data_IF_649349129629
#
_entry.id   IF_649349129629
#
_cell.length_a   1.000
_cell.length_b   1.000
_cell.length_c   1.000
_cell.angle_alpha   90.00
_cell.angle_beta   90.00
_cell.angle_gamma   90.00
#
_symmetry.space_group_name_H-M   'P 1'
#
loop_
_entity.id
_entity.type
_entity.pdbx_description
1 polymer ?
#
# COMPACT_ATOMS: atom_id res chain seq x y z
N UNK A 1 14.32 16.11 -2.24
CA UNK A 1 13.52 15.04 -1.63
C UNK A 1 14.06 13.83 -0.65
N UNK A 2 13.23 14.23 -0.05
CA UNK A 2 13.37 13.01 1.24
C UNK A 2 13.08 11.31 0.64
N UNK A 3 14.50 11.16 0.52
CA UNK A 3 14.49 9.20 -0.27
C UNK A 3 14.18 8.27 1.18
N UNK A 4 13.17 8.97 1.51
CA UNK A 4 12.39 7.54 2.91
C UNK A 4 10.76 7.89 2.81
N UNK A 5 9.82 6.73 3.36
CA UNK A 5 8.53 6.78 3.09
C UNK A 5 8.13 7.78 4.35
N UNK A 6 7.50 8.64 3.81
CA UNK A 6 6.56 9.34 4.91
C UNK A 6 5.23 8.90 5.16
N UNK A 7 4.52 8.90 6.38
CA UNK A 7 3.25 8.95 5.88
C UNK A 7 2.42 9.72 5.59
N UNK A 8 1.72 9.26 4.50
CA UNK A 8 0.73 10.32 3.96
C UNK A 8 -0.73 10.93 3.82
N UNK A 9 -1.19 9.12 4.75
CA UNK A 9 -2.55 9.49 4.90
C UNK A 9 -3.22 8.31 6.21
N UNK A 10 -3.68 8.90 7.00
CA UNK A 10 -4.36 7.81 7.93
C UNK A 10 -5.79 7.29 7.43
N UNK A 11 -6.30 6.32 7.94
CA UNK A 11 -7.75 6.29 7.86
C UNK A 11 -8.61 5.30 8.39
N UNK A 12 -9.63 5.69 8.95
CA UNK A 12 -10.96 4.56 9.90
C UNK A 12 -11.93 4.52 8.82
N UNK A 13 -12.30 3.29 9.12
CA UNK A 13 -13.38 3.03 8.50
C UNK A 13 -14.44 2.05 9.33
N UNK A 14 -15.88 2.45 9.64
CA UNK A 14 -16.62 2.20 10.62
C UNK A 14 -16.25 1.68 12.04
N UNK A 15 -14.84 2.73 12.74
CA UNK A 15 -14.21 2.35 13.52
C UNK A 15 -14.66 3.60 14.79
N UNK A 16 -14.86 2.88 15.95
CA UNK A 16 -15.56 3.78 16.97
C UNK A 16 -16.44 4.63 16.78
N UNK A 17 -16.63 5.54 16.60
CA UNK A 17 -17.62 7.13 16.32
C UNK A 17 -17.31 7.08 14.64
N UNK A 18 -16.58 6.73 13.99
CA UNK A 18 -16.23 7.04 12.73
C UNK A 18 -17.07 6.57 12.01
N UNK A 19 -17.48 6.63 10.67
CA UNK A 19 -18.07 5.86 9.59
C UNK A 19 -16.72 5.83 8.79
N UNK A 20 -16.67 7.06 7.83
CA UNK A 20 -15.29 7.29 7.20
C UNK A 20 -14.50 8.58 7.46
N UNK A 21 -13.40 8.55 8.06
CA UNK A 21 -12.81 9.27 8.53
C UNK A 21 -11.33 9.38 7.65
N UNK A 22 -10.49 10.34 7.29
CA UNK A 22 -9.08 10.33 6.59
C UNK A 22 -8.42 11.70 6.57
N UNK A 23 -6.97 11.37 7.59
CA UNK A 23 -6.23 12.15 7.86
C UNK A 23 -5.40 12.72 6.74
N UNK A 24 -5.22 13.55 5.65
CA UNK A 24 -4.32 13.47 5.26
C UNK A 24 -2.97 14.49 6.23
N UNK A 25 -1.52 13.68 5.51
CA UNK A 25 -0.56 14.33 6.90
C UNK A 25 0.34 15.23 5.82
N UNK A 26 0.82 16.52 6.40
CA UNK A 26 1.46 17.08 5.62
C UNK A 26 2.61 17.15 5.86
N UNK A 27 3.87 16.19 5.06
CA UNK A 27 5.19 15.79 5.50
C UNK A 27 5.21 15.05 6.60
N UNK A 28 4.49 14.18 6.55
CA UNK A 28 4.23 12.91 7.70
C UNK A 28 3.70 13.75 9.19
N UNK A 29 3.52 14.54 9.35
CA UNK A 29 3.31 15.50 10.02
C UNK A 29 1.51 15.81 10.28
N UNK A 30 1.11 15.31 11.22
CA UNK A 30 -0.17 15.11 12.19
C UNK A 30 -0.63 16.45 13.39
N UNK A 31 -1.16 16.94 13.37
CA UNK A 31 -1.66 18.12 14.75
C UNK A 31 -3.29 17.81 14.88
N UNK A 32 -3.67 16.94 16.17
CA UNK A 32 -5.09 16.76 16.32
C UNK A 32 -4.96 17.49 17.73
N UNK A 33 -6.12 18.76 17.81
CA UNK A 33 -6.42 19.51 18.46
C UNK A 33 -8.38 19.17 19.06
N UNK A 34 -8.47 19.90 19.90
CA UNK A 34 -9.44 19.16 20.69
C UNK A 34 -9.63 19.33 22.08
N UNK A 35 -10.67 19.62 22.88
CA UNK A 35 -10.93 19.42 24.44
C UNK A 35 -10.34 18.43 24.75
N UNK A 36 -10.21 18.20 26.34
CA UNK A 36 -10.11 16.84 26.95
C UNK A 36 -11.44 15.65 26.38
N UNK A 37 -10.99 14.36 26.34
CA UNK A 37 -12.20 13.62 26.04
C UNK A 37 -12.87 13.51 24.77
N UNK A 38 -12.29 14.31 23.48
CA UNK A 38 -12.96 14.51 22.76
C UNK A 38 -12.05 13.57 21.68
N UNK A 39 -11.71 12.11 21.88
CA UNK A 39 -11.03 10.98 21.24
C UNK A 39 -9.79 10.57 20.57
N UNK A 40 -8.52 11.99 20.92
CA UNK A 40 -7.52 12.34 20.13
C UNK A 40 -6.25 11.33 20.38
N UNK A 41 -6.67 10.41 21.78
CA UNK A 41 -5.64 9.48 22.32
C UNK A 41 -5.92 8.34 21.88
N UNK A 42 -7.43 7.81 21.65
CA UNK A 42 -7.76 6.63 20.74
C UNK A 42 -7.77 6.78 19.38
N UNK A 43 -7.84 7.65 18.54
CA UNK A 43 -7.50 7.78 17.21
C UNK A 43 -5.95 7.40 16.74
N UNK A 44 -5.36 8.25 17.43
CA UNK A 44 -3.77 7.85 17.24
C UNK A 44 -3.36 6.93 17.71
N UNK A 45 -3.74 6.13 19.12
CA UNK A 45 -3.34 5.03 19.35
C UNK A 45 -4.05 3.99 18.96
N UNK A 46 -5.04 4.03 18.24
CA UNK A 46 -5.54 2.55 17.21
C UNK A 46 -4.37 2.50 16.12
N UNK A 47 -3.91 3.24 15.54
CA UNK A 47 -2.57 3.27 14.43
C UNK A 47 -1.56 2.45 14.87
N UNK A 48 -1.16 2.32 16.40
CA UNK A 48 0.39 2.18 16.41
C UNK A 48 0.59 0.40 16.06
N UNK A 49 -0.78 -0.18 16.59
CA UNK A 49 -0.42 -1.94 16.11
C UNK A 49 -0.69 -1.92 14.65
N UNK A 50 -1.05 -1.22 13.45
CA UNK A 50 -0.52 -1.49 12.34
C UNK A 50 0.65 -1.20 12.20
N UNK A 51 1.09 0.54 12.72
CA UNK A 51 2.43 0.79 12.13
C UNK A 51 3.68 -0.44 12.82
N UNK A 52 3.41 -0.99 13.58
CA UNK A 52 4.40 -1.90 14.01
C UNK A 52 4.21 -2.97 14.17
N UNK A 53 3.68 -4.32 14.53
CA UNK A 53 3.28 -5.28 14.72
C UNK A 53 2.65 -5.97 15.06
N UNK A 54 1.09 -5.51 14.47
CA UNK A 54 -0.14 -5.55 14.70
C UNK A 54 -0.40 -6.28 15.82
N UNK A 55 -0.11 -5.93 16.67
CA UNK A 55 -0.36 -6.35 18.40
C UNK A 55 -1.60 -5.65 18.59
N UNK A 56 -2.37 -6.61 19.24
CA UNK A 56 -3.67 -5.54 20.03
C UNK A 56 -3.66 -5.16 21.41
N UNK A 57 -2.95 -5.87 22.01
CA UNK A 57 -2.91 -5.99 23.37
C UNK A 57 -3.39 -4.33 23.70
N UNK A 58 -3.93 -4.29 24.68
CA UNK A 58 -4.08 -3.10 25.48
C UNK A 58 -2.80 -1.86 25.84
N UNK A 59 -1.48 -2.82 26.30
CA UNK A 59 -0.39 -2.08 26.28
C UNK A 59 -0.12 -1.91 25.33
N UNK A 60 -0.49 -2.09 23.96
CA UNK A 60 0.42 -1.74 22.76
C UNK A 60 -0.79 -0.20 22.58
N UNK A 61 -1.96 -0.20 22.57
CA UNK A 61 -2.63 0.61 22.41
C UNK A 61 -2.48 1.94 22.96
N UNK A 62 -2.47 1.31 24.67
CA UNK A 62 -2.20 2.73 25.83
C UNK A 62 -1.40 2.03 26.82
N UNK A 63 -0.03 2.24 27.12
CA UNK A 63 0.82 1.57 28.12
C UNK A 63 0.36 2.00 29.34
N UNK A 64 -0.74 2.69 29.57
CA UNK A 64 -1.54 2.76 30.88
C UNK A 64 -2.88 2.07 30.90
N UNK A 65 -3.27 1.73 29.58
CA UNK A 65 -4.43 0.68 29.52
C UNK A 65 -5.37 0.18 30.64
N UNK A 66 -6.20 1.12 31.31
CA UNK A 66 -7.56 0.37 31.40
C UNK A 66 -8.15 -0.52 30.88
N UNK A 67 -8.25 -1.71 31.85
CA UNK A 67 -8.90 -2.79 31.02
C UNK A 67 -10.73 -2.32 30.15
N UNK A 68 -10.62 -1.36 30.40
CA UNK A 68 -11.50 -0.75 29.00
C UNK A 68 -11.07 0.23 28.01
N UNK A 69 -10.04 0.39 27.79
CA UNK A 69 -9.31 0.85 26.50
C UNK A 69 -8.78 -0.61 25.73
N UNK A 70 -9.37 -1.46 25.50
CA UNK A 70 -9.34 -2.35 24.32
C UNK A 70 -10.00 -2.25 22.93
N UNK A 71 -9.51 -2.69 21.83
CA UNK A 71 -10.07 -2.99 20.30
C UNK A 71 -11.55 -3.07 20.84
N UNK A 72 -11.56 -4.17 21.05
CA UNK A 72 -13.44 -4.76 21.22
C UNK A 72 -14.54 -3.31 21.58
N UNK A 73 -13.80 -2.52 22.74
CA UNK A 73 -14.46 -1.68 23.37
C UNK A 73 -15.04 -0.11 22.30
N UNK A 74 -13.68 -0.08 21.33
CA UNK A 74 -13.60 1.06 20.67
C UNK A 74 -14.17 0.33 19.04
N UNK A 75 -14.93 -0.94 19.27
CA UNK A 75 -15.51 -1.66 17.74
C UNK A 75 -17.27 -1.68 18.15
N UNK A 76 -17.26 -2.58 19.47
CA UNK A 76 -18.39 -2.34 19.62
C UNK A 76 -19.58 -1.31 20.91
N UNK A 77 -20.56 -0.85 20.48
CA UNK A 77 -21.15 0.14 21.15
C UNK A 77 -22.21 -0.87 21.93
N UNK A 78 -22.78 -0.18 22.97
CA UNK A 78 -24.38 -0.96 23.24
C UNK A 78 -25.56 -1.29 22.20
N UNK A 79 -25.42 -2.58 22.77
CA UNK A 79 -26.46 -2.92 21.23
C UNK A 79 -26.00 -3.57 20.28
N UNK A 80 -24.93 -3.55 19.64
CA UNK A 80 -24.12 -4.15 19.20
C UNK A 80 -23.94 -5.73 18.73
N UNK A 81 -24.00 -6.36 18.06
CA UNK A 81 -23.96 -7.97 17.97
C UNK A 81 -22.58 -8.44 17.50
N UNK A 82 -22.03 -7.54 16.52
CA UNK A 82 -21.37 -7.83 15.66
C UNK A 82 -20.90 -6.19 14.98
N UNK A 83 -19.59 -5.77 14.65
CA UNK A 83 -18.85 -4.89 13.85
C UNK A 83 -17.70 -5.27 12.97
N UNK A 84 -17.84 -4.84 11.87
CA UNK A 84 -16.60 -4.85 10.67
C UNK A 84 -16.07 -3.44 10.74
N UNK A 85 -14.91 -2.95 10.89
CA UNK A 85 -13.72 -2.00 10.40
C UNK A 85 -12.80 -2.04 10.13
N UNK A 86 -11.69 -1.02 9.37
CA UNK A 86 -10.90 -1.15 8.84
C UNK A 86 -9.82 0.58 8.99
N UNK A 87 -8.67 0.17 9.71
CA UNK A 87 -7.64 1.09 10.08
C UNK A 87 -6.86 0.51 8.83
N UNK A 88 -6.26 1.79 7.93
CA UNK A 88 -5.08 1.99 7.36
C UNK A 88 -4.32 3.32 7.40
N UNK A 89 -2.79 3.00 6.84
CA UNK A 89 -1.68 4.05 6.60
C UNK A 89 -1.22 3.87 5.52
N UNK A 90 -1.50 5.02 4.69
CA UNK A 90 -0.14 4.83 3.70
C UNK A 90 0.90 5.82 4.14
N UNK A 91 1.75 5.26 3.08
CA UNK A 91 3.06 5.77 2.99
C UNK A 91 3.57 6.52 1.43
N UNK A 92 4.12 7.76 1.53
CA UNK A 92 4.52 7.89 0.08
C UNK A 92 5.84 7.94 0.08
N UNK A 93 6.36 8.05 -0.79
CA UNK A 93 8.07 8.26 -1.09
C UNK A 93 8.48 8.95 -2.57
N UNK A 94 7.80 9.83 -3.39
CA UNK A 94 8.05 10.70 -4.63
C UNK A 94 6.73 9.83 -5.02
N UNK A 95 6.54 9.05 -5.70
CA UNK A 95 5.42 9.30 -6.81
C UNK A 95 5.13 7.63 -6.24
N UNK A 96 5.97 6.70 -5.59
CA UNK A 96 5.48 5.34 -5.00
C UNK A 96 4.46 5.56 -3.25
N UNK A 97 3.59 4.71 -3.29
CA UNK A 97 3.09 4.37 -2.30
C UNK A 97 2.82 2.85 -2.03
N UNK A 98 2.62 3.17 -0.76
CA UNK A 98 2.38 1.68 0.18
C UNK A 98 1.44 1.63 0.89
N UNK A 99 0.56 1.14 1.42
CA UNK A 99 -0.04 1.11 2.01
C UNK A 99 -0.29 -0.21 3.45
N UNK A 100 0.06 0.37 4.74
CA UNK A 100 -0.85 -0.70 5.69
C UNK A 100 -2.13 -0.81 5.51
N UNK A 101 -2.70 -1.59 5.54
CA UNK A 101 -4.46 -2.36 6.28
C UNK A 101 -4.49 -3.01 7.15
N UNK A 102 -5.29 -3.02 8.04
CA UNK A 102 -6.02 -3.66 9.02
C UNK A 102 -7.05 -3.71 8.89
N UNK A 103 -7.70 -5.34 9.27
CA UNK A 103 -9.34 -5.55 9.39
C UNK A 103 -9.51 -5.73 10.54
N UNK A 104 -10.47 -5.65 11.09
CA UNK A 104 -10.89 -6.32 12.14
C UNK A 104 -12.37 -6.49 12.64
N UNK A 105 -12.61 -7.60 13.16
CA UNK A 105 -14.17 -8.19 12.85
C UNK A 105 -14.46 -8.20 14.47
N UNK A 106 -15.41 -7.42 15.41
CA UNK A 106 -15.69 -7.71 16.79
C UNK A 106 -17.27 -8.39 16.87
N UNK A 107 -16.86 -9.52 17.79
CA UNK A 107 -18.01 -10.62 17.94
C UNK A 107 -18.69 -10.24 19.47
N UNK A 108 -19.76 -10.35 20.00
CA UNK A 108 -20.15 -9.87 21.47
C UNK A 108 -19.74 -11.15 21.73
N UNK A 109 -18.63 -10.94 22.63
CA UNK A 109 -18.25 -11.94 23.65
C UNK A 109 -17.35 -12.96 23.24
N UNK A 110 -16.99 -12.66 21.75
CA UNK A 110 -15.84 -13.00 21.36
C UNK A 110 -14.12 -12.27 21.31
N UNK A 111 -12.83 -13.20 21.34
CA UNK A 111 -11.81 -12.44 20.81
C UNK A 111 -12.16 -11.22 19.36
N UNK A 112 -11.49 -10.23 19.32
CA UNK A 112 -11.57 -9.43 18.14
C UNK A 112 -10.82 -10.64 17.15
N UNK A 113 -11.26 -10.56 16.15
CA UNK A 113 -10.00 -10.53 15.09
C UNK A 113 -9.69 -10.25 14.28
N UNK A 114 -8.61 -10.11 14.17
CA UNK A 114 -8.02 -9.27 12.78
C UNK A 114 -7.59 -10.22 11.69
N UNK A 115 -7.30 -9.36 10.39
CA UNK A 115 -6.24 -9.78 9.11
C UNK A 115 -5.79 -8.10 8.78
N UNK A 116 -4.82 -8.62 8.27
CA UNK A 116 -3.61 -7.53 7.79
C UNK A 116 -3.42 -7.95 5.82
N UNK A 117 -3.15 -6.60 5.45
CA UNK A 117 -2.35 -6.62 4.26
C UNK A 117 -1.95 -5.47 4.15
N UNK A 118 -1.41 -5.36 2.86
CA UNK A 118 -0.35 -4.40 2.51
C UNK A 118 -0.34 -4.08 0.75
N UNK A 119 -0.77 -3.24 0.61
CA UNK A 119 -0.57 -2.59 -0.96
C UNK A 119 0.40 -2.41 -1.18
N UNK A 120 1.11 -2.92 -2.59
CA UNK A 120 2.75 -2.50 -2.68
C UNK A 120 2.44 -2.02 -4.02
N UNK A 121 1.17 -2.29 -5.00
CA UNK A 121 1.63 -2.01 -6.68
C UNK A 121 1.17 -0.73 -6.76
N UNK A 122 1.02 0.00 -6.10
CA UNK A 122 0.99 1.92 -6.30
C UNK A 122 -0.83 2.11 -5.84
N UNK A 123 -1.40 1.26 -5.60
CA UNK A 123 -3.19 1.28 -5.74
C UNK A 123 -3.10 2.21 -4.54
N UNK A 124 -3.96 3.07 -4.16
CA UNK A 124 -4.57 3.78 -3.17
C UNK A 124 -6.04 3.46 -2.46
N UNK A 125 -6.24 3.90 -1.42
CA UNK A 125 -7.57 3.64 -0.53
C UNK A 125 -8.07 4.51 -0.74
N UNK A 126 -9.82 4.44 -1.23
CA UNK A 126 -10.73 5.62 -1.46
C UNK A 126 -10.41 6.28 -3.11
N UNK A 127 -9.24 5.70 -4.11
CA UNK A 127 -9.25 5.76 -4.72
C UNK A 127 -9.33 4.57 -6.08
N UNK A 128 -8.32 3.59 -5.83
CA UNK A 128 -8.35 2.51 -6.85
C UNK A 128 -8.99 1.65 -5.72
N UNK A 129 -8.70 1.46 -5.04
CA UNK A 129 -9.62 0.41 -4.33
C UNK A 129 -10.30 0.87 -2.55
N UNK A 130 -11.68 0.28 -2.53
CA UNK A 130 -12.31 0.96 -1.29
C UNK A 130 -12.69 -0.50 -0.31
N UNK A 131 -12.35 0.08 0.49
CA UNK A 131 -12.72 -1.24 1.91
C UNK A 131 -14.16 -1.17 2.29
N UNK A 132 -15.23 -0.74 1.48
CA UNK A 132 -16.58 -0.59 1.67
C UNK A 132 -17.36 -0.55 0.25
N UNK A 133 -18.40 -1.18 0.51
CA UNK A 133 -19.32 -0.94 -0.53
C UNK A 133 -20.22 0.17 0.25
N UNK A 134 -21.19 1.14 -0.75
CA UNK A 134 -22.52 1.81 -0.42
C UNK A 134 -23.71 1.47 -1.12
N UNK A 135 -24.24 0.46 -0.54
CA UNK A 135 -25.67 0.25 -0.65
C UNK A 135 -26.69 0.72 -0.08
N UNK A 136 -26.63 2.19 0.50
CA UNK A 136 -27.73 2.64 0.98
C UNK A 136 -26.83 3.11 2.21
N UNK A 137 -26.17 2.08 3.09
CA UNK A 137 -25.44 1.99 4.01
C UNK A 137 -24.27 1.62 4.02
N UNK A 138 -23.14 2.19 4.69
CA UNK A 138 -21.61 1.74 4.53
C UNK A 138 -21.46 0.26 5.25
N UNK A 139 -21.11 -0.37 4.34
CA UNK A 139 -20.96 -1.82 4.48
C UNK A 139 -19.40 -2.47 4.04
N UNK A 140 -18.56 -2.71 4.98
CA UNK A 140 -17.07 -2.73 5.19
C UNK A 140 -16.79 -4.06 4.22
N UNK A 141 -16.39 -4.51 4.10
CA UNK A 141 -15.24 -5.41 3.27
C UNK A 141 -15.51 -6.97 3.94
N UNK A 142 -15.98 -7.54 3.32
CA UNK A 142 -15.35 -9.30 4.78
C UNK A 142 -14.34 -9.52 4.17
N UNK A 143 -13.47 -10.47 5.21
CA UNK A 143 -12.09 -10.57 4.66
C UNK A 143 -12.25 -11.29 2.98
N UNK A 144 -13.18 -12.46 2.72
CA UNK A 144 -13.15 -12.98 1.11
C UNK A 144 -13.56 -11.56 0.29
N UNK A 145 -14.04 -10.97 0.70
CA UNK A 145 -14.25 -9.32 -0.68
C UNK A 145 -13.17 -9.11 -0.54
N UNK A 146 -12.25 -8.59 0.66
CA UNK A 146 -10.94 -7.67 0.52
C UNK A 146 -9.74 -8.48 -0.32
N UNK A 147 -9.82 -10.09 -0.15
CA UNK A 147 -8.64 -10.71 -0.59
C UNK A 147 -9.05 -11.09 -2.03
N UNK A 148 -10.50 -11.26 -3.09
CA UNK A 148 -10.56 -10.67 -4.07
C UNK A 148 -10.26 -9.41 -4.53
N UNK A 149 -10.44 -8.27 -3.92
CA UNK A 149 -9.92 -7.16 -4.69
C UNK A 149 -8.56 -6.63 -4.55
N UNK A 150 -7.98 -7.30 -3.70
CA UNK A 150 -6.36 -7.31 -3.54
C UNK A 150 -5.75 -7.68 -4.51
N UNK A 151 -6.07 -8.53 -5.22
CA UNK A 151 -5.56 -9.42 -5.95
C UNK A 151 -4.06 -10.43 -5.91
N UNK A 152 -3.61 -10.72 -7.05
CA UNK A 152 -2.26 -11.62 -6.69
C UNK A 152 -1.30 -10.10 -6.59
N UNK A 153 -0.13 -10.31 -5.92
CA UNK A 153 0.66 -9.34 -5.98
C UNK A 153 0.72 -8.23 -4.75
N UNK A 154 -0.16 -8.21 -3.82
CA UNK A 154 -0.38 -7.90 -2.70
C UNK A 154 -0.25 -8.76 -1.57
N UNK A 155 0.00 -8.76 -0.22
CA UNK A 155 -0.07 -9.02 0.87
C UNK A 155 -0.69 -9.06 1.76
N UNK A 156 -1.48 -10.30 1.90
CA UNK A 156 -2.52 -10.69 2.82
C UNK A 156 -2.24 -11.87 3.67
N UNK A 157 -2.66 -11.34 5.55
CA UNK A 157 -2.65 -12.68 6.00
C UNK A 157 -3.91 -12.27 7.30
N UNK A 158 -3.44 -13.46 7.92
CA UNK A 158 -4.57 -13.51 9.85
C UNK A 158 -3.03 -13.26 10.38
N UNK A 159 -2.62 -13.81 10.24
CA UNK A 159 -1.03 -13.82 11.33
C UNK A 159 -0.37 -12.95 11.53
N UNK A 160 0.06 -12.63 12.69
CA UNK A 160 0.32 -11.36 13.36
C UNK A 160 2.08 -11.29 13.26
N UNK A 161 2.63 -12.57 13.39
CA UNK A 161 3.95 -12.82 12.91
C UNK A 161 4.14 -12.64 11.41
N UNK A 162 3.48 -12.93 10.61
CA UNK A 162 3.91 -12.62 9.08
C UNK A 162 3.62 -11.02 8.86
N UNK A 163 2.49 -10.63 9.56
CA UNK A 163 2.40 -9.43 9.21
C UNK A 163 3.73 -7.95 9.49
N UNK A 164 4.40 -8.68 11.23
CA UNK A 164 5.16 -8.10 11.54
C UNK A 164 6.32 -8.36 10.72
N UNK A 165 6.77 -9.30 10.32
CA UNK A 165 7.55 -9.97 9.13
C UNK A 165 7.98 -8.96 7.93
N UNK A 166 6.43 -8.25 7.12
CA UNK A 166 6.66 -7.66 5.92
C UNK A 166 6.49 -6.50 6.27
N UNK A 167 5.91 -5.40 7.73
CA UNK A 167 6.45 -4.32 8.16
C UNK A 167 7.93 -4.25 8.45
N UNK A 168 8.22 -5.00 8.69
CA UNK A 168 9.71 -4.71 8.96
C UNK A 168 10.40 -4.71 7.68
N UNK A 169 10.17 -5.42 6.34
CA UNK A 169 10.74 -5.66 5.55
C UNK A 169 10.39 -4.43 4.26
N UNK A 170 9.04 -3.99 4.92
CA UNK A 170 8.78 -2.51 3.41
C UNK A 170 9.09 -1.42 3.93
N UNK A 171 9.24 -1.21 5.59
CA UNK A 171 9.06 0.16 6.09
C UNK A 171 10.81 0.19 6.84
N UNK A 172 11.08 -0.90 7.66
CA UNK A 172 12.12 -0.30 8.86
C UNK A 172 13.67 -1.52 8.13
N UNK A 173 13.17 -2.34 7.06
CA UNK A 173 14.86 -3.05 6.70
C UNK A 173 15.83 -3.94 7.46
N UNK A 174 15.02 -4.47 8.72
CA UNK A 174 15.83 -5.18 9.53
C UNK A 174 16.29 -6.18 9.19
N UNK A 175 17.71 -6.57 9.01
CA UNK A 175 17.92 -8.10 8.71
C UNK A 175 17.55 -9.68 9.67
N UNK A 176 17.54 -9.29 10.56
CA UNK A 176 16.80 -10.02 11.79
C UNK A 176 15.51 -9.79 12.30
N UNK A 177 14.53 -10.27 12.58
CA UNK A 177 13.44 -9.99 13.49
C UNK A 177 13.95 -9.45 15.10
N UNK A 178 14.71 -10.15 15.99
CA UNK A 178 15.53 -9.55 17.28
C UNK A 178 15.79 -7.86 16.79
N UNK A 179 16.72 -7.84 16.23
CA UNK A 179 16.42 -5.92 16.49
C UNK A 179 15.37 -5.29 15.68
N UNK A 180 14.90 -5.61 14.90
CA UNK A 180 13.07 -5.18 15.10
C UNK A 180 12.62 -5.44 16.56
N UNK A 181 12.57 -6.16 16.82
CA UNK A 181 11.54 -6.54 18.14
C UNK A 181 12.39 -5.62 18.96
N UNK A 182 13.54 -5.66 19.17
CA UNK A 182 14.25 -4.31 20.29
C UNK A 182 14.02 -3.05 19.79
N UNK A 183 13.64 -2.84 18.71
CA UNK A 183 13.11 -1.61 18.32
C UNK A 183 12.07 -1.19 18.52
N UNK A 184 11.23 -1.90 18.45
CA UNK A 184 9.53 -2.05 19.15
C UNK A 184 9.60 -2.03 20.24
N UNK A 185 10.48 -2.30 21.16
CA UNK A 185 10.77 -2.39 22.94
C UNK A 185 10.65 -0.89 22.96
N UNK A 186 11.76 0.02 22.59
CA UNK A 186 12.06 0.88 22.55
C UNK A 186 11.29 2.15 22.11
N UNK A 187 10.74 1.67 21.03
CA UNK A 187 9.63 3.12 20.66
C UNK A 187 8.38 2.76 21.44
N UNK A 188 8.09 1.73 21.94
CA UNK A 188 7.18 1.56 23.32
C UNK A 188 7.17 1.80 24.34
N UNK A 189 8.57 1.77 24.99
CA UNK A 189 9.02 2.59 26.28
C UNK A 189 9.55 3.88 26.00
N UNK A 190 9.62 4.68 24.86
CA UNK A 190 9.94 6.07 24.86
C UNK A 190 8.15 6.55 24.80
N UNK A 191 7.77 5.73 24.16
CA UNK A 191 5.97 6.54 24.00
C UNK A 191 4.82 6.43 25.46
N UNK A 192 5.43 5.65 26.12
CA UNK A 192 5.24 5.90 27.75
C UNK A 192 5.18 7.19 28.47
N UNK A 193 3.99 7.79 28.59
CA UNK A 193 3.89 9.57 29.12
C UNK A 193 3.68 9.21 30.44
N UNK A 194 4.20 8.30 31.22
CA UNK A 194 4.29 7.74 32.43
C UNK A 194 5.99 7.90 33.12
N UNK A 195 6.59 7.79 32.37
CA UNK A 195 8.18 8.27 32.56
C UNK A 195 7.94 9.92 33.51
N UNK A 196 7.03 10.44 34.30
CA UNK A 196 6.82 11.80 34.64
C UNK A 196 6.09 11.21 35.76
N UNK A 197 5.65 10.06 36.46
CA UNK A 197 4.03 9.52 37.44
C UNK A 197 5.22 8.34 37.86
N UNK A 198 5.21 7.60 37.43
CA UNK A 198 6.50 6.80 38.42
C UNK A 198 7.96 7.02 37.89
N UNK A 199 8.38 8.32 38.12
CA UNK A 199 10.24 8.22 37.71
C UNK A 199 10.86 7.27 38.75
N UNK A 200 11.23 6.66 38.27
CA UNK A 200 12.68 5.97 39.00
C UNK A 200 13.79 6.09 38.23
N UNK A 201 14.26 7.07 38.71
CA UNK A 201 16.07 7.49 37.80
C UNK A 201 16.78 6.53 37.69
N UNK A 202 16.79 5.06 38.08
CA UNK A 202 16.83 3.44 37.62
C UNK A 202 16.73 3.17 36.34
N UNK A 203 15.31 3.06 35.90
CA UNK A 203 15.29 2.75 34.77
C UNK A 203 15.01 4.06 33.53
N UNK A 204 15.08 5.32 34.13
CA UNK A 204 15.42 6.12 32.91
C UNK A 204 16.84 5.91 32.66
N UNK A 205 18.16 5.93 33.60
CA UNK A 205 19.14 5.41 33.30
C UNK A 205 19.50 4.61 33.01
N UNK A 206 19.01 3.30 33.11
CA UNK A 206 19.56 2.00 32.27
C UNK A 206 18.77 1.95 30.88
N UNK A 207 17.63 2.94 30.51
CA UNK A 207 17.15 2.92 29.30
C UNK A 207 18.33 4.03 28.37
N UNK A 208 18.77 5.21 29.03
CA UNK A 208 19.70 5.72 28.37
C UNK A 208 21.28 4.73 28.39
N UNK A 209 21.50 4.09 29.32
CA UNK A 209 22.72 3.53 29.30
C UNK A 209 22.55 2.18 27.95
N UNK A 210 21.31 1.41 27.78
CA UNK A 210 20.78 1.04 26.85
C UNK A 210 21.12 1.41 25.19
N UNK A 211 20.28 2.74 25.44
CA UNK A 211 20.31 3.36 24.46
C UNK A 211 21.99 4.22 23.82
N UNK A 212 22.32 4.40 24.70
CA UNK A 212 23.74 4.99 24.92
C UNK A 212 25.13 4.32 25.14
N UNK A 213 24.61 2.49 24.60
CA UNK A 213 25.66 2.03 24.38
C UNK A 213 26.59 2.11 23.47
N UNK A 214 27.91 2.74 23.44
CA UNK A 214 28.76 2.74 22.11
C UNK A 214 28.65 1.60 21.14
N UNK A 215 27.93 1.96 19.94
CA UNK A 215 27.78 1.67 18.89
C UNK A 215 29.10 0.65 18.72
N UNK A 216 29.44 -0.31 18.76
CA UNK A 216 30.28 -1.10 18.63
C UNK A 216 30.46 -1.25 16.78
N UNK A 217 31.33 -1.72 16.34
CA UNK A 217 31.56 -1.91 14.62
C UNK A 217 30.16 -3.05 14.35
N UNK A 218 30.45 -4.14 14.93
CA UNK A 218 29.05 -5.05 15.19
C UNK A 218 27.17 -4.49 14.68
N UNK A 219 27.34 -3.42 16.02
CA UNK A 219 26.24 -2.92 15.71
C UNK A 219 25.60 -1.99 14.42
N UNK A 220 26.88 -1.44 13.85
CA UNK A 220 27.00 -0.69 12.86
C UNK A 220 26.46 -1.47 11.55
N UNK A 221 27.11 -2.58 11.46
CA UNK A 221 27.12 -3.73 10.82
C UNK A 221 25.54 -3.72 9.91
N UNK A 222 24.77 -4.04 11.07
CA UNK A 222 23.28 -4.20 9.88
C UNK A 222 22.75 -2.96 8.89
N UNK A 223 23.62 -1.53 10.04
CA UNK A 223 23.44 -0.40 9.45
C UNK A 223 24.61 -0.29 7.93
N UNK A 224 25.49 -1.01 7.97
CA UNK A 224 26.42 -0.86 6.73
C UNK A 224 25.70 -1.43 5.49
N UNK A 225 25.69 -2.80 6.25
CA UNK A 225 24.98 -4.04 5.15
C UNK A 225 23.28 -3.57 4.42
N UNK A 226 22.78 -3.17 5.31
CA UNK A 226 21.46 -2.56 4.76
C UNK A 226 21.62 -0.88 3.88
N UNK A 227 22.63 -0.51 3.98
CA UNK A 227 23.30 0.91 3.23
C UNK A 227 24.23 0.19 1.91
N UNK A 228 24.52 -0.74 1.88
CA UNK A 228 25.24 -1.44 0.86
C UNK A 228 23.99 -2.00 -0.33
N UNK A 229 22.99 -2.78 0.55
CA UNK A 229 22.30 -3.46 -0.01
C UNK A 229 21.16 -1.96 -1.15
N UNK A 230 21.32 -1.46 0.00
CA UNK A 230 20.12 -0.06 -0.62
C UNK A 230 20.89 0.43 -1.75
N UNK A 231 22.37 0.55 -2.07
CA UNK A 231 23.00 0.96 -3.08
C UNK A 231 23.08 -0.14 -4.28
N UNK A 232 23.45 -1.46 -3.76
CA UNK A 232 23.01 -2.17 -4.82
C UNK A 232 22.34 -2.08 -5.42
N UNK A 233 20.38 -2.24 -4.82
CA UNK A 233 19.26 -1.92 -5.00
C UNK A 233 19.25 -1.37 -6.29
N UNK A 234 19.51 -0.08 -5.81
CA UNK A 234 19.59 1.43 -6.45
C UNK A 234 20.67 1.66 -7.78
N UNK A 235 21.64 0.74 -7.74
CA UNK A 235 22.17 0.42 -9.03
C UNK A 235 21.37 -0.63 -10.04
N UNK A 236 20.80 -1.90 -9.53
CA UNK A 236 19.73 -2.97 -9.98
C UNK A 236 18.49 -1.84 -11.13
N UNK A 237 18.28 -0.87 -10.12
CA UNK A 237 16.99 -0.07 -10.24
C UNK A 237 17.43 1.16 -11.79
N UNK A 238 18.86 1.82 -11.60
CA UNK A 238 19.46 2.27 -12.52
C UNK A 238 19.70 1.50 -13.92
N UNK A 239 19.67 0.33 -13.69
CA UNK A 239 20.22 -0.37 -15.00
C UNK A 239 18.72 -1.15 -15.34
N UNK A 240 17.80 -1.37 -14.70
CA UNK A 240 16.38 -1.68 -15.55
C UNK A 240 15.84 0.00 -16.04
N UNK A 241 16.00 0.50 -15.71
CA UNK A 241 15.70 2.11 -16.23
C UNK A 241 16.52 2.18 -17.28
N UNK A 242 17.65 2.23 -17.35
CA UNK A 242 18.21 2.19 -18.58
C UNK A 242 18.03 1.14 -20.11
N UNK A 243 17.74 -0.34 -19.08
CA UNK A 243 17.24 -1.13 -20.44
C UNK A 243 15.62 -0.95 -20.63
N UNK A 244 14.91 -0.65 -19.96
CA UNK A 244 13.79 0.02 -20.42
C UNK A 244 13.51 1.27 -21.04
N UNK A 245 14.45 2.33 -21.30
CA UNK A 245 14.69 3.10 -21.84
C UNK A 245 14.63 2.79 -23.40
N UNK A 246 16.07 1.92 -23.46
CA UNK A 246 16.10 1.00 -24.90
C UNK A 246 15.57 0.42 -25.22
N UNK A 247 14.71 -0.37 -24.73
CA UNK A 247 13.53 -1.16 -25.07
C UNK A 247 12.57 -0.24 -25.82
N UNK A 248 11.71 0.92 -24.87
CA UNK A 248 11.61 2.22 -25.26
C UNK A 248 11.38 2.45 -26.71
N UNK A 249 12.89 2.95 -26.93
CA UNK A 249 13.47 3.19 -28.42
C UNK A 249 12.97 2.40 -29.18
N UNK A 250 13.54 0.90 -29.14
CA UNK A 250 13.62 -0.26 -30.23
C UNK A 250 12.25 -0.33 -30.68
N UNK A 251 11.09 -0.50 -29.44
CA UNK A 251 9.58 -0.26 -29.34
C UNK A 251 9.19 0.79 -30.60
N UNK A 252 9.31 2.24 -30.71
CA UNK A 252 9.38 3.09 -30.98
C UNK A 252 9.69 3.00 -32.91
N UNK A 253 11.01 2.80 -32.70
CA UNK A 253 11.63 2.37 -34.47
C UNK A 253 10.75 1.24 -35.21
N UNK A 254 10.35 0.16 -34.52
CA UNK A 254 9.71 -1.30 -34.81
C UNK A 254 8.68 -0.87 -34.62
N UNK A 255 7.68 0.26 -34.27
CA UNK A 255 6.22 0.61 -34.72
C UNK A 255 6.19 1.70 -35.80
N UNK A 256 7.16 1.83 -35.84
CA UNK A 256 7.77 3.41 -37.18
C UNK A 256 8.03 2.49 -38.13
N UNK A 257 8.91 1.56 -38.29
CA UNK A 257 9.34 0.62 -39.44
C UNK A 257 7.74 -0.30 -40.07
N UNK A 258 6.98 -0.78 -39.23
CA UNK A 258 5.54 -1.19 -38.86
C UNK A 258 5.38 -0.61 -40.15
N UNK A 259 4.39 0.52 -39.62
CA UNK A 259 3.88 1.32 -40.12
C UNK A 259 4.13 2.07 -41.83
N UNK A 260 5.27 1.99 -41.79
CA UNK A 260 6.11 2.10 -43.54
C UNK A 260 5.56 1.14 -43.97
N UNK A 261 5.92 -0.39 -43.38
CA UNK A 261 5.47 -1.97 -44.16
C UNK A 261 3.73 -1.71 -44.18
N UNK A 262 3.49 -0.95 -43.51
CA UNK A 262 1.95 -1.41 -43.93
C UNK A 262 0.94 -0.55 -45.09
N UNK A 263 2.14 1.05 -44.90
CA UNK A 263 1.77 1.65 -45.93
C UNK A 263 2.28 1.35 -47.29
N UNK A 264 2.88 0.78 -47.73
CA UNK A 264 3.34 0.03 -48.82
C UNK A 264 2.97 -1.06 -49.28
N UNK A 265 2.43 -1.92 -48.11
CA UNK A 265 1.54 -3.01 -48.69
C UNK A 265 -0.26 -2.83 -48.84
N UNK A 266 -0.35 -1.87 -48.07
CA UNK A 266 -2.26 -1.13 -48.45
C UNK A 266 -1.47 -0.32 -50.04
N UNK A 267 -0.67 0.53 -50.55
CA UNK A 267 -0.56 0.87 -51.58
C UNK A 267 -0.51 0.28 -52.64
N UNK A 268 0.28 -1.14 -52.89
CA UNK A 268 0.44 -2.31 -53.23
C UNK A 268 -1.07 -2.74 -53.83
N UNK A 269 -1.93 -2.84 -52.71
CA UNK A 269 -2.67 -3.68 -52.62
C UNK A 269 -4.08 -2.84 -53.72
N UNK A 270 -4.41 -1.38 -53.11
CA UNK A 270 -5.16 -0.37 -53.54
C UNK A 270 -4.82 -0.49 -55.10
N UNK A 271 -3.24 -0.65 -55.47
CA UNK A 271 -3.13 -0.05 -56.63
C UNK A 271 -3.29 -1.69 -58.04
N UNK A 272 -3.06 -3.11 -57.65
CA UNK A 272 -3.73 -4.13 -57.70
C UNK A 272 -4.93 -3.97 -58.13
N UNK A 273 -5.95 -3.61 -56.93
CA UNK A 273 -7.39 -3.75 -56.90
C UNK A 273 -7.73 -2.57 -57.93
N UNK A 274 -7.37 -1.48 -58.34
CA UNK A 274 -7.35 -0.29 -59.44
C UNK A 274 -7.34 -1.06 -60.75
N UNK A 275 -6.16 -1.61 -61.05
CA UNK A 275 -5.88 -2.54 -62.62
C UNK A 275 -7.20 -3.41 -62.27
N UNK A 276 -7.35 -4.48 -61.00
CA UNK A 276 -8.14 -5.64 -61.76
C UNK A 276 -9.72 -4.93 -61.75
N UNK A 277 -9.74 -3.50 -61.07
CA UNK A 277 -11.27 -2.66 -61.53
C UNK A 277 -11.60 -2.43 -63.07
N UNK A 278 -9.91 -1.95 -63.41
CA UNK A 278 -10.24 -1.31 -65.11
C UNK A 278 -10.28 -2.29 -66.13
N UNK A 279 -9.28 -3.46 -65.58
CA UNK A 279 -9.62 -5.03 -66.80
C UNK A 279 -11.44 -5.35 -66.31
N UNK A 280 -11.91 -5.68 -65.39
CA UNK A 280 -13.37 -5.57 -65.77
C UNK A 280 -13.83 -4.50 -66.09
N UNK A 281 -13.43 -3.77 -66.21
CA UNK A 281 -14.65 -2.52 -67.08
C UNK A 281 -14.15 -2.57 -68.31
N UNK A 282 -13.03 -3.22 -68.49
CA UNK A 282 -12.57 -3.38 -70.16
C UNK A 282 -13.48 -4.43 -70.95
N UNK A 283 -13.14 -5.13 -70.09
CA UNK A 283 -14.18 -6.38 -70.39
C UNK A 283 -15.31 -6.15 -70.51
N UNK A 284 -16.40 -5.57 -69.64
CA UNK A 284 -17.76 -4.89 -70.29
C UNK A 284 -17.66 -4.41 -71.20
N UNK A 285 -16.91 -3.67 -71.29
CA UNK A 285 -17.11 -2.77 -72.77
C UNK A 285 -16.59 -3.67 -74.15
N UNK A 286 -15.95 -4.12 -74.06
CA UNK A 286 -15.48 -5.69 -75.17
C UNK A 286 -16.69 -5.85 -75.31
N UNK A 287 -17.59 -6.68 -74.45
CA UNK A 287 -18.80 -7.89 -74.23
C UNK A 287 -19.97 -6.88 -74.57
N UNK A 288 -19.89 -5.80 -74.61
CA UNK A 288 -21.14 -4.62 -74.75
C UNK A 288 -20.64 -4.51 -76.58
N UNK A 289 -19.88 -4.06 -76.55
CA UNK A 289 -19.41 -3.54 -77.96
C UNK A 289 -19.70 -4.85 -78.91
N UNK A 290 -19.36 -5.92 -78.98
CA UNK A 290 -19.31 -7.69 -79.37
C UNK A 290 -20.77 -7.74 -79.49
N UNK A 291 -21.36 -7.61 -78.31
CA UNK A 291 -23.46 -7.88 -78.63
C UNK A 291 -23.45 -6.86 -79.65
N UNK A 292 -23.72 -5.45 -80.05
CA UNK A 292 -23.77 -4.98 -80.26
C UNK A 292 -23.30 -5.15 -82.42
N UNK A 293 -22.00 -5.60 -82.26
CA UNK A 293 -21.81 -6.42 -83.68
C UNK A 293 -22.43 -7.45 -84.44
N UNK A 294 -23.05 -7.88 -83.10
CA UNK A 294 -23.80 -9.53 -83.62
C UNK A 294 -25.49 -8.99 -83.98
N UNK A 295 -25.73 -8.09 -83.68
CA UNK A 295 -27.48 -7.14 -84.00
C UNK A 295 -26.98 -6.67 -85.18
#
# INVERSE_FOLDING_TARGET
MKNRYVINKLGLINFWYYDIEEFDLSDGNLLLRGSNGCGKSVTMQSFIPLLLDGNKSPERLDPFGTRARTIANYLLEEGDSEKTAYLYMEFKKGESYITLGMGLKALKNKPVQSWYFILSDGRRIGKDLMLYRNAGELIPLTKRQLQNELGEGNFYTESQKSYMEMVNKYLFGFDDIESYEELLNLLISIRSPKLSKDFKPTEIYKILTDSLKALSDEDLRPISDSMENMDSLNDTLDENRRAYKAASNIKYHYDKYNSIILLEKSRAFINSYNILKEEIKNKDIKEKNQKNYNK
#
